data_IF_743917564609
#
_entry.id   IF_743917564609
#
_cell.length_a   1.000
_cell.length_b   1.000
_cell.length_c   1.000
_cell.angle_alpha   90.00
_cell.angle_beta   90.00
_cell.angle_gamma   90.00
#
_symmetry.space_group_name_H-M   'P 1'
#
loop_
_entity.id
_entity.type
_entity.pdbx_description
1 polymer ?
#
# COMPACT_ATOMS: atom_id res chain seq x y z
N UNK A 1 -21.53 6.15 7.73
CA UNK A 1 -21.08 4.58 6.96
C UNK A 1 -19.81 5.21 6.60
N UNK A 2 -18.86 4.61 7.97
CA UNK A 2 -17.63 4.57 8.21
C UNK A 2 -16.87 3.93 6.52
N UNK A 3 -15.56 4.93 6.20
CA UNK A 3 -15.09 4.09 5.21
C UNK A 3 -14.75 2.69 5.18
N UNK A 4 -14.38 1.89 6.29
CA UNK A 4 -13.92 0.63 6.92
C UNK A 4 -15.02 -0.30 6.38
N UNK A 5 -16.36 -0.19 6.64
CA UNK A 5 -17.96 -0.44 6.81
C UNK A 5 -18.42 -1.09 5.49
N UNK A 6 -18.15 0.73 4.27
CA UNK A 6 -18.31 0.51 3.13
C UNK A 6 -17.41 -0.75 2.58
N UNK A 7 -16.25 -0.44 2.52
CA UNK A 7 -14.84 -1.71 2.35
C UNK A 7 -15.34 -3.13 2.38
N UNK A 8 -15.65 -3.18 3.85
CA UNK A 8 -16.19 -4.70 4.26
C UNK A 8 -17.56 -4.99 3.28
N UNK A 9 -18.73 -4.36 3.36
CA UNK A 9 -19.75 -4.49 2.38
C UNK A 9 -20.01 -4.43 1.11
N UNK A 10 -18.82 -3.67 0.35
CA UNK A 10 -18.67 -3.98 -1.09
C UNK A 10 -18.18 -5.56 -1.38
N UNK A 11 -16.87 -5.68 -0.25
CA UNK A 11 -17.08 -7.44 -0.68
C UNK A 11 -17.99 -8.53 -0.27
N UNK A 12 -18.68 -8.00 0.68
CA UNK A 12 -19.99 -8.87 1.14
C UNK A 12 -20.82 -8.70 0.03
N UNK A 13 -21.43 -7.19 -0.57
CA UNK A 13 -22.03 -7.68 -1.60
C UNK A 13 -21.49 -8.51 -2.66
N UNK A 14 -20.42 -8.33 -3.30
CA UNK A 14 -19.59 -9.05 -4.32
C UNK A 14 -19.91 -10.52 -4.12
N UNK A 15 -19.52 -11.11 -3.26
CA UNK A 15 -19.53 -12.73 -2.76
C UNK A 15 -21.01 -12.94 -2.81
N UNK A 16 -22.07 -12.08 -2.25
CA UNK A 16 -23.28 -12.63 -2.87
C UNK A 16 -23.83 -12.35 -4.49
N UNK A 17 -23.00 -12.41 -5.24
CA UNK A 17 -22.93 -12.28 -6.65
C UNK A 17 -23.68 -10.87 -7.45
N UNK A 18 -23.54 -9.92 -6.34
CA UNK A 18 -24.25 -8.58 -6.86
C UNK A 18 -23.42 -8.06 -7.58
N UNK A 19 -23.38 -7.57 -8.93
CA UNK A 19 -23.01 -6.80 -9.59
C UNK A 19 -21.46 -5.75 -9.20
N UNK A 20 -20.53 -5.02 -9.66
CA UNK A 20 -19.62 -4.36 -9.57
C UNK A 20 -19.78 -2.81 -9.42
N UNK A 21 -20.86 -2.82 -10.53
CA UNK A 21 -21.55 -1.39 -11.16
C UNK A 21 -22.43 -1.30 -9.95
N UNK A 22 -23.56 -1.86 -9.60
CA UNK A 22 -24.30 -2.03 -8.78
C UNK A 22 -23.73 -1.43 -7.31
N UNK A 23 -22.88 -2.24 -6.73
CA UNK A 23 -22.05 -2.19 -5.36
C UNK A 23 -21.53 -0.68 -5.41
N UNK A 24 -20.80 -0.27 -6.36
CA UNK A 24 -20.36 1.28 -6.73
C UNK A 24 -21.54 2.15 -6.87
N UNK A 25 -22.70 1.98 -7.40
CA UNK A 25 -23.81 2.87 -6.92
C UNK A 25 -24.60 3.26 -6.14
N UNK A 26 -24.71 2.18 -4.88
CA UNK A 26 -24.80 1.99 -4.24
C UNK A 26 -24.24 2.70 -2.97
N UNK A 27 -23.01 2.30 -2.98
CA UNK A 27 -21.56 2.76 -2.03
C UNK A 27 -21.12 4.38 -2.15
N UNK A 28 -22.00 4.80 -3.55
CA UNK A 28 -21.01 5.95 -4.18
C UNK A 28 -19.69 6.52 -3.88
N UNK A 29 -19.52 4.98 -4.39
CA UNK A 29 -17.86 4.65 -4.78
C UNK A 29 -17.21 4.53 -6.32
N UNK A 30 -15.98 4.72 -6.82
CA UNK A 30 -15.38 4.45 -8.00
C UNK A 30 -15.47 3.07 -8.06
N UNK A 31 -15.13 2.36 -9.26
CA UNK A 31 -14.89 0.97 -9.82
C UNK A 31 -13.23 0.85 -9.74
N UNK A 32 -12.33 1.92 -9.63
CA UNK A 32 -11.17 2.07 -9.30
C UNK A 32 -11.09 1.59 -7.39
N UNK A 33 -11.73 2.16 -6.83
CA UNK A 33 -11.58 1.71 -5.18
C UNK A 33 -11.92 0.68 -5.06
N UNK A 34 -12.92 0.19 -5.90
CA UNK A 34 -13.86 -1.20 -5.42
C UNK A 34 -12.48 -2.27 -5.93
N UNK A 35 -12.00 -1.68 -7.27
CA UNK A 35 -10.63 -2.82 -7.49
C UNK A 35 -9.44 -3.13 -6.33
N UNK A 36 -9.37 -1.63 -6.01
CA UNK A 36 -8.24 -1.91 -5.38
C UNK A 36 -8.45 -3.28 -3.67
N UNK A 37 -9.43 -2.76 -3.40
CA UNK A 37 -9.85 -3.31 -2.23
C UNK A 37 -9.99 -5.24 -2.93
N UNK A 38 -10.87 -5.18 -3.38
CA UNK A 38 -10.84 -6.59 -4.06
C UNK A 38 -9.29 -7.64 -4.42
N UNK A 39 -8.67 -6.31 -4.92
CA UNK A 39 -7.24 -6.67 -5.20
C UNK A 39 -6.94 -7.23 -3.84
N UNK A 40 -6.91 -6.44 -2.67
CA UNK A 40 -6.57 -6.76 -1.69
C UNK A 40 -7.20 -7.93 -0.90
N UNK A 41 -7.98 -8.05 -0.82
CA UNK A 41 -9.06 -9.52 -0.17
C UNK A 41 -8.47 -10.04 -1.00
N UNK A 42 -8.06 -10.27 -2.50
CA UNK A 42 -7.97 -11.88 -2.62
C UNK A 42 -6.42 -12.07 -2.49
N UNK A 43 -5.54 -11.00 -1.93
CA UNK A 43 -4.34 -11.72 -1.88
C UNK A 43 -3.99 -12.00 -0.03
N UNK A 44 -4.85 -11.08 1.09
CA UNK A 44 -5.22 -11.78 1.79
C UNK A 44 -6.40 -11.55 2.18
N UNK A 45 -7.63 -12.38 2.35
CA UNK A 45 -8.75 -12.41 2.94
C UNK A 45 -8.77 -12.61 4.09
N UNK A 46 -7.92 -13.13 5.04
CA UNK A 46 -8.53 -13.26 7.15
C UNK A 46 -7.43 -12.06 7.67
N UNK A 47 -6.57 -11.54 6.54
CA UNK A 47 -6.10 -10.37 6.93
C UNK A 47 -7.00 -8.91 7.32
N UNK A 48 -6.25 -7.95 7.38
CA UNK A 48 -6.86 -6.64 7.48
C UNK A 48 -6.64 -5.80 6.26
N UNK A 49 -7.23 -6.13 5.52
CA UNK A 49 -7.18 -5.95 3.80
C UNK A 49 -7.99 -4.55 3.97
N UNK A 50 -9.15 -4.42 4.73
CA UNK A 50 -10.17 -3.14 5.14
C UNK A 50 -9.32 -2.32 5.84
N UNK A 51 -8.06 -2.26 6.35
CA UNK A 51 -7.39 -0.97 6.78
C UNK A 51 -6.42 0.04 5.66
N UNK A 52 -6.54 0.81 5.98
CA UNK A 52 -5.47 1.60 4.79
C UNK A 52 -3.67 1.52 5.14
N UNK A 53 -3.11 0.96 4.18
CA UNK A 53 -1.68 1.25 4.70
C UNK A 53 -1.34 2.45 4.35
N UNK A 54 0.09 3.28 5.30
CA UNK A 54 0.56 4.08 5.01
C UNK A 54 0.70 4.47 3.85
N UNK A 55 1.20 5.32 2.79
CA UNK A 55 1.26 5.45 1.64
C UNK A 55 2.76 6.41 1.93
N UNK A 56 3.39 6.43 3.56
CA UNK A 56 4.91 6.61 3.13
C UNK A 56 5.55 5.53 2.31
N UNK A 57 6.86 6.14 1.79
CA UNK A 57 7.48 5.12 0.97
C UNK A 57 8.63 4.44 2.20
N UNK A 58 8.49 2.90 2.33
CA UNK A 58 9.21 2.63 2.76
C UNK A 58 10.73 2.15 2.38
N UNK A 59 11.20 3.79 2.29
CA UNK A 59 12.26 3.24 1.42
C UNK A 59 13.50 4.03 2.21
N UNK A 60 13.20 3.80 3.46
CA UNK A 60 14.58 4.90 4.10
C UNK A 60 16.09 4.14 3.39
N UNK A 61 16.53 4.22 2.75
CA UNK A 61 17.69 3.91 1.99
C UNK A 61 18.74 4.97 2.61
N UNK A 62 19.15 4.39 4.03
CA UNK A 62 20.43 5.27 4.89
C UNK A 62 21.65 5.29 3.87
N UNK A 63 21.89 5.64 2.68
CA UNK A 63 23.36 5.57 2.37
C UNK A 63 24.10 6.92 3.25
N UNK A 64 23.89 6.24 4.38
CA UNK A 64 25.15 7.13 4.92
C UNK A 64 26.55 6.36 4.60
N UNK A 65 27.64 6.64 3.47
CA UNK A 65 28.27 6.88 3.19
C UNK A 65 29.42 8.01 3.74
N UNK A 66 29.44 8.01 4.80
CA UNK A 66 30.19 8.85 5.98
C UNK A 66 31.97 8.38 5.35
N UNK A 67 31.87 9.70 3.85
CA UNK A 67 33.38 9.49 3.58
C UNK A 67 34.64 10.27 4.51
N UNK A 68 34.58 9.12 5.28
CA UNK A 68 36.27 8.41 6.21
C UNK A 68 37.28 9.24 5.61
N UNK A 69 37.73 10.81 5.20
CA UNK A 69 39.00 10.96 4.86
C UNK A 69 40.01 9.65 5.68
N UNK A 70 41.35 9.41 4.14
CA UNK A 70 42.42 9.23 4.92
C UNK A 70 43.66 10.37 4.32
N UNK A 71 43.83 11.15 5.36
CA UNK A 71 45.48 11.97 5.65
C UNK A 71 46.25 10.73 5.68
N UNK A 72 46.73 10.20 4.63
CA UNK A 72 48.37 9.44 4.93
C UNK A 72 49.46 10.29 4.08
N UNK A 73 50.30 10.78 4.00
CA UNK A 73 51.86 11.30 3.64
C UNK A 73 52.21 10.10 3.13
N UNK A 74 52.75 10.28 1.99
CA UNK A 74 53.62 9.49 1.29
C UNK A 74 54.95 10.58 1.08
N UNK A 75 56.32 10.49 2.22
CA UNK A 75 57.48 11.07 1.91
C UNK A 75 58.06 10.08 0.99
N UNK A 76 59.04 10.72 -0.46
CA UNK A 76 60.38 10.06 -0.28
C UNK A 76 61.07 9.36 -1.53
N UNK A 77 61.45 9.74 -2.35
CA UNK A 77 62.37 9.26 -3.45
C UNK A 77 62.29 9.30 -4.68
N UNK A 78 62.86 9.88 -5.93
CA UNK A 78 64.16 10.32 -6.13
C UNK A 78 64.43 11.27 -6.95
#
# INVERSE_FOLDING_TARGET
>A
MDEITKRKEAIKLFTQGISITRICQTLKQSRVWFYKWKSRYQSNPEGEWFVEQSRKPHNSKKNLILRSSPKLLQSGTN
#
